data_IF_396982670835
#
_entry.id   IF_396982670835
#
_cell.length_a   1.000
_cell.length_b   1.000
_cell.length_c   1.000
_cell.angle_alpha   90.00
_cell.angle_beta   90.00
_cell.angle_gamma   90.00
#
_symmetry.space_group_name_H-M   'P 1'
#
loop_
_entity.id
_entity.type
_entity.pdbx_description
1 polymer ?
#
# COMPACT_ATOMS: atom_id res chain seq x y z
N UNK A 1 14.91 16.94 6.30
CA UNK A 1 14.83 16.01 5.11
C UNK A 1 13.85 16.45 4.16
N UNK A 2 13.29 17.80 3.53
CA UNK A 2 12.12 18.29 2.83
C UNK A 2 11.85 17.32 1.44
N UNK A 3 12.93 16.84 0.97
CA UNK A 3 12.47 16.04 -0.30
C UNK A 3 13.24 14.40 -0.17
N UNK A 4 12.64 14.19 0.84
CA UNK A 4 12.48 12.02 1.12
C UNK A 4 11.26 11.64 0.54
N UNK A 5 10.95 10.94 -0.62
CA UNK A 5 10.29 10.05 -1.19
C UNK A 5 9.99 8.56 -0.67
N UNK A 6 9.52 7.43 -0.65
CA UNK A 6 9.11 6.31 -0.32
C UNK A 6 8.54 5.40 -1.45
N UNK A 7 9.00 4.21 -1.93
CA UNK A 7 8.37 3.75 -2.79
C UNK A 7 8.41 2.06 -2.68
N UNK A 8 7.67 1.31 -2.57
CA UNK A 8 8.02 -0.01 -2.61
C UNK A 8 6.90 -0.87 -3.51
N UNK A 9 6.77 -2.43 -3.91
CA UNK A 9 6.07 -2.96 -3.85
C UNK A 9 5.64 -4.10 -2.85
N UNK A 10 4.42 -4.95 -2.61
CA UNK A 10 4.22 -5.93 -1.87
C UNK A 10 4.01 -5.82 -0.87
N UNK A 11 5.12 -6.55 0.12
CA UNK A 11 5.42 -6.47 1.21
C UNK A 11 6.24 -4.61 1.51
N UNK A 12 6.88 -4.32 0.04
CA UNK A 12 7.73 -2.94 0.38
C UNK A 12 6.77 -2.19 0.38
N UNK A 13 5.67 -1.86 -0.18
CA UNK A 13 4.20 -1.43 -0.15
C UNK A 13 3.74 -1.45 1.53
N UNK A 14 3.73 -2.64 1.93
CA UNK A 14 3.27 -2.49 3.61
C UNK A 14 4.54 -1.68 4.27
N UNK A 15 5.61 -1.94 3.44
CA UNK A 15 6.51 -1.15 4.14
C UNK A 15 6.58 0.51 4.08
N UNK A 16 6.06 0.76 2.89
CA UNK A 16 6.04 2.47 2.56
C UNK A 16 4.68 2.77 3.59
N UNK A 17 3.62 2.41 3.41
CA UNK A 17 2.35 2.75 4.58
C UNK A 17 3.04 2.45 6.18
N UNK A 18 3.53 1.21 6.37
CA UNK A 18 4.21 1.53 8.05
C UNK A 18 5.61 3.01 8.07
N UNK A 19 6.47 3.03 7.32
CA UNK A 19 6.96 4.47 7.05
C UNK A 19 5.93 5.63 7.43
N UNK A 20 5.43 5.75 6.26
CA UNK A 20 4.64 6.67 6.39
C UNK A 20 3.73 7.22 7.89
N UNK A 21 3.42 5.73 8.54
CA UNK A 21 2.90 5.70 9.74
C UNK A 21 3.56 6.13 10.64
N UNK A 22 4.74 5.92 10.97
CA UNK A 22 5.56 6.27 11.97
C UNK A 22 6.63 7.17 11.78
N UNK A 23 6.70 8.00 10.49
CA UNK A 23 7.56 8.95 9.77
C UNK A 23 6.80 9.72 9.32
N UNK A 24 5.27 10.29 9.08
CA UNK A 24 5.20 11.41 8.03
C UNK A 24 5.75 12.68 8.35
N UNK A 25 5.62 12.95 9.21
CA UNK A 25 6.56 14.24 9.67
C UNK A 25 8.48 14.25 9.10
N UNK A 26 8.86 13.56 8.38
CA UNK A 26 10.55 13.07 7.81
C UNK A 26 10.11 12.32 6.42
N UNK A 27 9.10 12.12 6.19
CA UNK A 27 9.09 11.84 4.81
C UNK A 27 7.57 12.29 3.84
N UNK A 28 7.92 12.88 3.29
CA UNK A 28 7.35 14.13 2.27
C UNK A 28 6.11 13.38 1.81
N UNK A 29 5.99 12.39 0.63
CA UNK A 29 5.10 11.04 0.16
C UNK A 29 5.47 10.46 0.13
N UNK A 30 4.65 9.42 -0.29
CA UNK A 30 5.29 7.68 -0.66
C UNK A 30 4.19 7.03 -1.49
N UNK A 31 4.89 5.79 -2.78
CA UNK A 31 4.16 5.46 -3.38
C UNK A 31 4.22 3.92 -3.01
N UNK A 32 2.91 3.74 -2.60
CA UNK A 32 2.56 1.94 -2.50
C UNK A 32 2.21 1.05 -3.70
N UNK A 33 2.84 -0.11 -4.11
CA UNK A 33 2.75 -0.64 -5.26
C UNK A 33 2.04 -1.66 -4.75
N UNK A 34 0.56 -2.15 -4.85
CA UNK A 34 0.43 -3.77 -4.60
C UNK A 34 0.84 -4.05 -3.36
N UNK A 35 0.68 -3.25 -2.05
CA UNK A 35 0.63 -3.01 -0.59
C UNK A 35 0.37 -3.73 -0.01
N UNK A 36 0.26 -4.36 1.26
CA UNK A 36 0.14 -5.39 2.36
C UNK A 36 -0.62 -3.54 3.19
N UNK A 37 -2.26 -3.83 3.63
CA UNK A 37 -2.63 -2.26 4.38
C UNK A 37 -2.85 -2.74 5.38
N UNK A 38 -3.13 -3.92 6.08
CA UNK A 38 -3.72 -4.85 7.41
C UNK A 38 -3.53 -6.40 6.97
N UNK A 39 -2.69 -6.96 7.68
CA UNK A 39 -2.40 -8.64 7.69
C UNK A 39 -3.39 -9.31 8.11
N UNK A 40 -4.80 -8.88 9.10
CA UNK A 40 -5.08 -10.08 9.06
C UNK A 40 -6.44 -9.84 7.60
N UNK A 41 -6.92 -9.08 7.53
CA UNK A 41 -7.84 -8.75 6.36
C UNK A 41 -6.73 -9.70 5.38
N UNK A 42 -5.71 -9.28 5.11
CA UNK A 42 -4.69 -10.07 3.67
C UNK A 42 -4.79 -11.56 4.00
N UNK A 43 -4.76 -12.24 5.10
CA UNK A 43 -4.45 -13.36 5.04
C UNK A 43 -5.95 -14.26 5.10
N UNK A 44 -6.53 -13.33 5.71
CA UNK A 44 -8.38 -14.04 5.34
C UNK A 44 -8.67 -13.89 3.66
N UNK A 45 -8.30 -13.03 3.24
CA UNK A 45 -8.88 -12.84 1.78
C UNK A 45 -7.55 -13.16 0.47
N UNK A 46 -6.35 -13.53 0.93
CA UNK A 46 -5.42 -13.85 -0.23
C UNK A 46 -5.77 -15.18 -0.75
N UNK A 47 -5.86 -15.68 -1.68
CA UNK A 47 -6.19 -16.55 -2.44
C UNK A 47 -5.59 -18.57 -1.95
N UNK A 48 -7.10 -18.81 -1.94
CA UNK A 48 -6.37 -20.24 -0.94
C UNK A 48 -5.50 -21.41 -0.89
N UNK A 49 -5.02 -20.92 -2.03
CA UNK A 49 -3.62 -21.96 -1.98
C UNK A 49 -2.42 -21.46 -1.30
N UNK A 50 -2.30 -19.98 -1.04
CA UNK A 50 -1.55 -19.24 -1.00
C UNK A 50 -1.65 -18.91 0.50
N UNK A 51 -2.39 -19.38 1.09
CA UNK A 51 -2.99 -18.85 2.70
C UNK A 51 -2.03 -19.29 3.40
N UNK A 52 -1.70 -20.36 3.46
CA UNK A 52 -1.15 -21.62 4.36
C UNK A 52 0.49 -21.08 4.33
N UNK A 53 0.88 -21.09 3.28
CA UNK A 53 2.53 -20.17 2.77
C UNK A 53 2.52 -18.99 3.45
N UNK A 54 1.81 -18.30 3.27
CA UNK A 54 2.15 -16.60 3.62
C UNK A 54 1.68 -16.90 5.13
N UNK A 55 0.71 -17.88 6.02
CA UNK A 55 0.93 -18.21 7.74
C UNK A 55 1.94 -18.65 7.80
N UNK A 56 2.98 -18.77 7.29
CA UNK A 56 3.77 -19.93 7.60
C UNK A 56 5.32 -18.75 7.84
N UNK A 57 5.16 -17.87 7.01
CA UNK A 57 5.93 -16.64 6.40
C UNK A 57 5.40 -15.52 7.20
N UNK A 58 4.23 -15.50 8.09
CA UNK A 58 4.07 -13.90 8.37
C UNK A 58 3.45 -14.00 9.83
N UNK A 59 3.20 -15.39 10.31
CA UNK A 59 2.15 -15.75 11.19
C UNK A 59 0.79 -16.09 11.16
N UNK A 60 0.07 -16.59 12.07
CA UNK A 60 -1.53 -16.90 11.59
C UNK A 60 -2.32 -16.06 12.20
N UNK A 61 -3.20 -15.36 11.75
CA UNK A 61 -4.54 -14.49 11.91
C UNK A 61 -5.34 -15.28 12.83
N UNK A 62 -5.27 -16.60 12.86
CA UNK A 62 -6.18 -17.69 13.83
C UNK A 62 -6.20 -17.72 15.43
N UNK A 63 -4.48 -17.29 15.26
CA UNK A 63 -3.63 -17.44 16.64
C UNK A 63 -4.17 -15.76 17.38
N UNK A 64 -4.76 -15.37 18.80
CA UNK A 64 -5.18 -14.25 19.48
C UNK A 64 -3.85 -13.72 19.34
N UNK A 65 -3.03 -14.17 19.53
CA UNK A 65 -1.73 -13.76 20.19
C UNK A 65 -1.32 -12.46 18.79
N UNK A 66 -1.16 -13.64 17.72
CA UNK A 66 -0.57 -12.94 16.38
C UNK A 66 -1.45 -12.11 16.01
N UNK A 67 -2.88 -12.63 16.31
CA UNK A 67 -3.55 -11.36 15.67
C UNK A 67 -3.35 -9.72 16.30
N UNK A 68 -3.66 -9.99 17.38
CA UNK A 68 -3.04 -8.64 18.41
C UNK A 68 -1.23 -8.10 17.77
N UNK A 69 -0.80 -8.74 16.98
CA UNK A 69 0.11 -8.21 16.27
C UNK A 69 -0.42 -7.74 15.55
N UNK A 70 -0.72 -8.25 14.41
CA UNK A 70 -1.12 -7.97 13.39
C UNK A 70 -2.11 -6.18 13.44
N UNK A 71 -2.82 -6.62 14.58
CA UNK A 71 -3.85 -5.43 14.73
C UNK A 71 -2.97 -4.19 15.29
N UNK A 72 -1.67 -4.33 16.16
CA UNK A 72 -1.20 -3.32 16.24
C UNK A 72 -0.12 -2.73 15.00
N UNK A 73 0.52 -3.62 14.01
CA UNK A 73 1.01 -3.26 12.85
C UNK A 73 0.67 -2.62 11.64
N UNK A 74 -0.44 -3.20 11.76
CA UNK A 74 -1.37 -3.03 10.11
C UNK A 74 -1.56 -1.21 10.03
N UNK A 75 -0.43 -0.54 9.21
CA UNK A 75 -1.06 0.71 8.51
C UNK A 75 -2.58 0.79 8.66
N UNK A 76 -3.25 0.11 8.16
CA UNK A 76 -5.43 0.27 8.24
C UNK A 76 -5.61 0.98 9.48
N UNK A 77 -4.74 0.38 10.19
CA UNK A 77 -5.56 0.86 12.13
C UNK A 77 -4.96 2.17 12.54
N UNK A 78 -3.95 2.57 11.63
CA UNK A 78 -3.20 3.81 12.07
C UNK A 78 -2.95 4.89 11.06
N UNK A 79 -4.25 4.57 10.13
CA UNK A 79 -4.17 5.39 9.15
C UNK A 79 -3.91 6.91 9.81
N UNK A 80 -5.09 7.49 10.61
CA UNK A 80 -4.87 8.64 10.71
C UNK A 80 -3.29 9.10 11.25
N UNK A 81 -2.38 8.46 11.42
CA UNK A 81 -1.24 9.12 11.22
C UNK A 81 -0.28 9.38 9.85
N UNK A 82 -1.14 9.14 8.60
CA UNK A 82 -0.10 9.35 7.26
C UNK A 82 -0.87 10.85 7.27
N UNK A 83 0.01 11.57 7.63
CA UNK A 83 -0.60 12.71 6.92
C UNK A 83 0.99 13.42 5.90
N UNK A 84 1.49 12.39 4.94
CA UNK A 84 1.70 12.84 3.80
C UNK A 84 0.82 12.09 2.96
N UNK A 85 0.92 13.07 1.70
CA UNK A 85 0.44 12.40 0.59
C UNK A 85 0.96 10.91 -0.33
N UNK A 86 0.01 10.21 -1.04
CA UNK A 86 -0.03 8.96 -0.69
C UNK A 86 -0.45 8.25 -2.45
N UNK A 87 0.10 8.04 -3.01
CA UNK A 87 -0.20 6.96 -4.29
C UNK A 87 -0.15 5.58 -4.14
N UNK A 88 -1.05 4.86 -4.45
CA UNK A 88 -1.56 3.67 -4.42
C UNK A 88 -1.70 3.02 -5.51
N UNK A 89 -0.97 1.67 -6.08
CA UNK A 89 -1.38 1.72 -7.25
C UNK A 89 -1.58 0.16 -7.33
N UNK A 90 -2.79 -0.64 -7.98
CA UNK A 90 -3.11 -1.95 -7.55
C UNK A 90 -3.74 -2.55 -8.82
N UNK A 91 -3.33 -4.01 -9.43
CA UNK A 91 -3.98 -5.07 -10.45
C UNK A 91 -5.47 -5.32 -9.19
N UNK A 92 -6.45 -5.38 -10.47
CA UNK A 92 -7.58 -6.14 -9.48
C UNK A 92 -7.66 -7.71 -9.40
N UNK A 93 -6.57 -8.25 -10.44
CA UNK A 93 -6.71 -9.18 -10.68
C UNK A 93 -5.50 -9.98 -10.17
N UNK A 94 -4.97 -9.54 -8.86
CA UNK A 94 -3.73 -9.70 -8.05
C UNK A 94 -4.16 -10.95 -6.62
N UNK A 95 -3.74 -12.34 -7.45
CA UNK A 95 -3.68 -13.36 -6.48
C UNK A 95 -3.47 -13.17 -5.20
N UNK A 96 -2.50 -12.61 -5.39
CA UNK A 96 -1.35 -12.24 -3.67
C UNK A 96 -1.46 -11.14 -3.13
N UNK A 97 -2.20 -10.04 -3.12
CA UNK A 97 -2.50 -8.79 -2.76
C UNK A 97 -3.99 -8.65 -2.97
N UNK A 98 -4.88 -9.18 -2.07
CA UNK A 98 -6.24 -8.71 -2.77
C UNK A 98 -6.15 -7.20 -3.21
N UNK A 99 -6.92 -6.70 -3.97
CA UNK A 99 -7.07 -5.49 -4.68
C UNK A 99 -7.94 -4.22 -3.83
N UNK A 100 -8.66 -5.37 -2.37
CA UNK A 100 -9.41 -4.77 -1.42
C UNK A 100 -8.22 -4.30 -0.08
N UNK A 101 -7.14 -4.21 -0.36
CA UNK A 101 -5.66 -3.88 0.93
C UNK A 101 -5.96 -2.43 0.24
N UNK A 102 -5.63 -2.01 -1.01
CA UNK A 102 -5.50 -0.83 -1.28
C UNK A 102 -7.18 -0.12 -1.14
N UNK A 103 -8.07 -0.59 -1.61
CA UNK A 103 -9.29 0.17 -1.63
C UNK A 103 -9.41 0.72 0.14
N UNK A 104 -9.07 -0.19 1.25
CA UNK A 104 -9.12 0.15 2.45
C UNK A 104 -8.57 1.54 2.97
N UNK A 105 -6.98 1.24 2.65
CA UNK A 105 -6.45 2.29 2.99
C UNK A 105 -6.14 3.47 1.97
N UNK A 106 -6.79 3.10 1.14
CA UNK A 106 -7.16 4.77 0.09
C UNK A 106 -7.89 5.20 0.92
N UNK A 107 -9.07 4.48 1.34
CA UNK A 107 -10.48 5.25 1.69
C UNK A 107 -9.90 5.61 2.90
N UNK A 108 -9.44 5.20 3.99
CA UNK A 108 -9.04 5.75 4.91
C UNK A 108 -7.88 6.44 5.25
N UNK A 109 -7.48 7.01 4.52
CA UNK A 109 -6.51 7.89 4.22
C UNK A 109 -6.99 9.37 3.63
N UNK A 110 -7.90 8.95 2.57
CA UNK A 110 -8.29 10.30 2.03
C UNK A 110 -9.82 10.50 3.19
N UNK A 111 -9.89 9.67 4.12
CA UNK A 111 -11.47 10.23 5.29
C UNK A 111 -10.54 11.16 5.94
N UNK A 112 -9.36 10.94 6.30
CA UNK A 112 -8.35 11.60 7.29
C UNK A 112 -8.24 13.53 6.15
N UNK A 113 -8.46 13.44 4.95
CA UNK A 113 -8.11 14.92 4.62
C UNK A 113 -7.09 14.47 3.67
N UNK A 114 -6.37 13.65 3.63
CA UNK A 114 -5.00 13.38 2.63
C UNK A 114 -4.52 13.49 1.45
N UNK A 115 -3.85 13.89 0.66
CA UNK A 115 -3.56 13.97 -0.56
C UNK A 115 -3.75 12.45 -1.64
N UNK A 116 -4.44 11.34 -1.82
CA UNK A 116 -4.46 10.19 -2.65
C UNK A 116 -4.68 10.03 -3.50
N UNK A 117 -3.66 9.43 -4.44
CA UNK A 117 -3.42 9.05 -5.86
C UNK A 117 -3.78 7.99 -5.94
N UNK A 118 -4.57 7.21 -6.80
CA UNK A 118 -5.51 5.58 -6.71
C UNK A 118 -5.50 5.27 -8.22
N UNK A 119 -4.40 4.46 -8.73
CA UNK A 119 -4.93 3.78 -9.96
C UNK A 119 -4.65 1.81 -9.81
N UNK A 120 -6.28 1.83 -10.51
CA UNK A 120 -6.31 0.47 -10.01
C UNK A 120 -6.72 -0.23 -11.63
N UNK A 121 -5.94 -0.89 -12.36
CA UNK A 121 -5.97 -1.42 -13.08
C UNK A 121 -6.84 -2.81 -13.14
N UNK A 122 -7.94 -3.06 -14.36
CA UNK A 122 -9.06 -4.10 -13.87
C UNK A 122 -8.48 -5.59 -14.77
N UNK A 123 -7.30 -5.24 -15.02
CA UNK A 123 -6.77 -6.45 -16.27
C UNK A 123 -5.21 -6.75 -15.70
N UNK A 124 -4.65 -6.21 -14.35
CA UNK A 124 -3.08 -6.67 -13.97
C UNK A 124 -3.62 -6.92 -12.51
N UNK A 125 -2.57 -7.95 -12.53
CA UNK A 125 -2.12 -8.90 -11.16
C UNK A 125 -1.53 -8.13 -9.97
N UNK A 126 0.14 -8.90 -9.38
CA UNK A 126 1.03 -8.43 -8.81
C UNK A 126 1.82 -7.91 -9.53
N UNK A 127 1.62 -7.03 -9.53
CA UNK A 127 2.71 -5.47 -11.17
C UNK A 127 1.63 -5.99 -12.04
N UNK A 128 2.61 -4.85 -13.02
CA UNK A 128 2.16 -4.50 -14.08
C UNK A 128 2.85 -4.54 -15.50
N UNK A 129 2.05 -6.03 -15.96
CA UNK A 129 3.04 -6.55 -16.82
C UNK A 129 2.86 -5.66 -18.59
N UNK A 130 1.66 -5.70 -18.78
CA UNK A 130 1.30 -4.82 -19.85
C UNK A 130 2.09 -3.64 -19.99
N UNK A 131 2.62 -3.08 -21.23
CA UNK A 131 3.56 -2.12 -21.63
C UNK A 131 3.16 -0.53 -21.44
N UNK A 132 1.71 -1.10 -21.92
CA UNK A 132 0.44 0.78 -21.86
C UNK A 132 0.65 0.76 -20.49
N UNK A 133 0.07 0.06 -19.35
CA UNK A 133 -0.32 0.16 -18.09
C UNK A 133 0.67 0.50 -17.20
N UNK A 134 2.59 -0.08 -17.47
CA UNK A 134 3.37 0.55 -17.01
C UNK A 134 3.79 1.77 -17.12
N UNK A 135 3.71 1.90 -18.53
CA UNK A 135 4.23 3.32 -19.23
C UNK A 135 3.43 4.27 -18.29
N UNK A 136 1.70 4.20 -18.52
CA UNK A 136 1.56 5.34 -17.82
C UNK A 136 1.27 4.98 -16.06
N UNK A 137 1.61 3.56 -15.56
CA UNK A 137 2.08 3.60 -14.32
C UNK A 137 3.16 4.98 -13.61
N UNK A 138 4.28 4.29 -14.75
CA UNK A 138 5.94 5.47 -14.78
C UNK A 138 5.56 6.53 -14.77
N UNK A 139 4.81 7.23 -15.96
CA UNK A 139 4.50 8.77 -15.93
C UNK A 139 3.37 9.42 -15.17
N UNK A 140 2.46 8.64 -14.41
CA UNK A 140 1.92 8.62 -13.33
C UNK A 140 2.66 8.82 -11.57
N UNK A 141 3.70 8.05 -11.61
CA UNK A 141 4.56 8.43 -10.55
C UNK A 141 5.22 9.80 -10.65
N UNK A 142 6.17 9.92 -11.88
CA UNK A 142 7.05 11.05 -12.28
C UNK A 142 6.06 12.15 -11.83
N UNK A 143 4.78 12.43 -12.20
CA UNK A 143 3.83 13.72 -11.95
C UNK A 143 3.44 13.80 -10.74
N UNK A 144 3.39 12.24 -10.23
CA UNK A 144 2.96 12.30 -8.38
C UNK A 144 3.96 12.79 -7.70
N UNK A 145 5.52 12.64 -7.62
CA UNK A 145 6.81 13.40 -7.17
C UNK A 145 7.16 14.68 -7.87
N UNK A 146 6.77 14.76 -8.81
CA UNK A 146 6.71 16.38 -9.24
C UNK A 146 5.82 17.35 -8.54
N UNK A 147 4.58 16.62 -8.17
CA UNK A 147 3.56 17.77 -7.49
C UNK A 147 3.97 17.80 -6.18
N UNK A 148 4.15 16.59 -5.27
CA UNK A 148 4.28 16.06 -4.02
C UNK A 148 5.60 15.75 -3.26
N UNK A 149 6.75 15.71 -4.18
CA UNK A 149 8.02 15.82 -3.64
C UNK A 149 8.88 16.85 -3.97
N UNK A 150 8.77 17.78 -5.06
CA UNK A 150 9.49 18.15 -5.82
C UNK A 150 9.30 19.73 -5.03
N UNK A 151 7.75 19.97 -4.87
CA UNK A 151 6.84 20.98 -4.43
C UNK A 151 6.57 21.49 -5.91
N UNK A 152 6.13 21.28 -7.25
CA UNK A 152 5.26 21.66 -8.07
C UNK A 152 5.15 23.40 -8.42
N UNK A 153 6.19 23.60 -9.25
CA UNK A 153 5.70 24.90 -9.69
C UNK A 153 5.46 24.99 -11.17
#
# INVERSE_FOLDING_TARGET
>A
ASRVGVMGGSYGGYMVLASLMHYSDRIRAGVDVVGISHFGTFLKNTESYRRDLRRVEYGDERDPAMNAVFERISPLNHAGKITSPLFVAQGRNDPRVPWTEAEQIVKAVRGNGQPVWYLLYADEGHGFAKKSNNDWFGAATILFWQQHLLGGE
#
